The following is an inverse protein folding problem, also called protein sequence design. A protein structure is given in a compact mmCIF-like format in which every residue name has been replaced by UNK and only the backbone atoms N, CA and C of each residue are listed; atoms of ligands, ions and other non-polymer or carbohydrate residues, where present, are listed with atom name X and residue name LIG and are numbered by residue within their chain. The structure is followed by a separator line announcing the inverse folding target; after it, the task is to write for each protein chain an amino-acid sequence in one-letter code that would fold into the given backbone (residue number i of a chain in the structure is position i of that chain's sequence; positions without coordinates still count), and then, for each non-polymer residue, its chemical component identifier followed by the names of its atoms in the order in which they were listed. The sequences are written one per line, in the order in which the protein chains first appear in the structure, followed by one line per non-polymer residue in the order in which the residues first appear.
data_IF_798015519656
#
_entry.id   IF_798015519656
#
_cell.length_a   1.000
_cell.length_b   1.000
_cell.length_c   1.000
_cell.angle_alpha   90.00
_cell.angle_beta   90.00
_cell.angle_gamma   90.00
#
_symmetry.space_group_name_H-M   'P 1'
#
loop_
_entity.id
_entity.type
_entity.pdbx_description
1 polymer ?
#
# COMPACT_ATOMS: atom_id res chain seq x y z
N UNK A 1 -40.78 39.15 23.40
CA UNK A 1 -40.13 39.24 22.68
C UNK A 1 -40.59 38.78 21.11
N UNK A 2 -39.80 38.78 19.61
CA UNK A 2 -40.50 38.61 19.20
C UNK A 2 -40.14 37.08 18.37
N UNK A 3 -40.64 36.36 18.18
CA UNK A 3 -40.15 35.24 17.75
C UNK A 3 -38.86 35.23 16.75
N UNK A 4 -37.34 34.20 16.80
CA UNK A 4 -36.53 34.53 15.84
C UNK A 4 -36.75 34.01 14.55
N UNK A 5 -36.60 34.59 13.41
CA UNK A 5 -36.80 33.99 12.35
C UNK A 5 -35.50 33.01 12.00
N UNK A 6 -36.21 31.93 11.06
CA UNK A 6 -35.56 30.67 10.87
C UNK A 6 -34.51 30.99 9.96
N UNK A 7 -34.08 32.15 9.50
CA UNK A 7 -32.71 32.49 8.81
C UNK A 7 -31.89 32.21 9.92
N UNK A 8 -31.77 33.01 10.58
CA UNK A 8 -31.08 33.29 11.87
C UNK A 8 -30.53 31.98 12.74
N UNK A 9 -31.62 30.75 12.56
CA UNK A 9 -31.22 29.54 13.14
C UNK A 9 -30.61 28.80 11.98
N UNK A 10 -30.98 28.92 11.08
CA UNK A 10 -29.93 27.86 9.79
C UNK A 10 -28.65 29.03 9.44
N UNK A 11 -28.58 29.87 9.75
CA UNK A 11 -27.17 31.15 9.67
C UNK A 11 -25.88 30.33 10.78
N UNK A 12 -26.82 30.03 12.45
CA UNK A 12 -25.62 29.88 12.98
C UNK A 12 -25.63 28.71 13.36
N UNK A 13 -26.41 27.61 12.78
CA UNK A 13 -26.71 26.60 12.67
C UNK A 13 -25.50 25.99 11.64
N UNK A 14 -25.24 26.48 10.48
CA UNK A 14 -23.98 26.52 9.18
C UNK A 14 -22.80 27.20 9.66
N UNK A 15 -22.84 28.29 10.90
CA UNK A 15 -21.71 28.64 11.39
C UNK A 15 -20.92 27.48 12.36
N UNK A 16 -21.81 27.03 12.98
CA UNK A 16 -21.04 25.92 14.26
C UNK A 16 -21.13 24.75 13.32
N UNK A 17 -21.63 24.37 12.56
CA UNK A 17 -21.14 23.18 11.73
C UNK A 17 -19.41 23.48 10.88
N UNK A 18 -19.42 24.71 10.10
CA UNK A 18 -18.15 25.01 9.69
C UNK A 18 -16.82 25.39 10.55
N UNK A 19 -17.26 26.07 12.07
CA UNK A 19 -16.16 26.13 13.50
C UNK A 19 -15.72 24.52 13.54
N UNK A 20 -16.77 23.46 13.60
CA UNK A 20 -16.64 21.80 13.68
C UNK A 20 -15.58 21.35 12.84
N UNK A 21 -15.68 22.25 11.55
CA UNK A 21 -14.71 21.37 10.50
C UNK A 21 -13.43 21.76 10.88
N UNK A 22 -13.33 22.82 11.30
CA UNK A 22 -11.87 23.33 11.35
C UNK A 22 -10.53 22.16 12.86
N UNK A 23 -11.51 21.54 13.04
CA UNK A 23 -10.81 20.92 14.33
C UNK A 23 -9.79 19.65 13.10
N UNK A 24 -8.63 19.32 12.97
CA UNK A 24 -7.75 18.51 12.70
C UNK A 24 -8.12 17.44 12.83
N UNK A 25 -8.43 16.70 14.18
CA UNK A 25 -8.87 15.51 14.59
C UNK A 25 -10.15 14.85 14.06
N UNK A 26 -10.16 13.76 13.52
CA UNK A 26 -11.61 13.85 13.40
C UNK A 26 -12.77 12.97 14.25
N UNK A 27 -12.12 12.32 15.68
CA UNK A 27 -12.79 12.12 16.39
C UNK A 27 -13.66 13.79 17.03
N UNK A 28 -12.67 14.65 17.31
CA UNK A 28 -13.37 15.93 17.92
C UNK A 28 -14.19 16.69 16.61
N UNK A 29 -14.07 16.43 15.21
CA UNK A 29 -15.04 16.93 14.31
C UNK A 29 -16.36 16.22 14.37
N UNK A 30 -15.92 14.90 14.43
CA UNK A 30 -17.47 13.88 14.17
C UNK A 30 -18.13 13.97 15.32
N UNK A 31 -17.67 14.32 16.72
CA UNK A 31 -17.92 14.56 17.83
C UNK A 31 -19.02 15.82 18.06
N UNK A 32 -18.57 17.66 17.51
CA UNK A 32 -18.79 18.32 17.57
C UNK A 32 -20.40 18.35 16.14
N UNK A 33 -20.11 17.77 15.37
CA UNK A 33 -20.99 17.75 14.00
C UNK A 33 -22.28 16.96 14.36
N UNK A 34 -21.77 16.05 15.50
CA UNK A 34 -23.21 15.07 16.02
C UNK A 34 -23.66 16.02 16.74
N UNK A 35 -22.89 16.39 18.01
CA UNK A 35 -23.46 16.72 19.19
C UNK A 35 -24.42 18.22 18.83
N UNK A 36 -23.71 19.32 17.72
CA UNK A 36 -24.64 20.33 16.83
C UNK A 36 -25.84 19.65 16.24
N UNK A 37 -25.61 19.08 15.73
CA UNK A 37 -27.26 17.97 14.76
C UNK A 37 -27.99 17.66 16.29
N UNK A 38 -27.84 17.17 17.13
CA UNK A 38 -28.61 16.44 18.52
C UNK A 38 -29.12 17.29 19.12
N UNK A 39 -28.57 18.87 19.06
CA UNK A 39 -29.03 19.73 20.24
C UNK A 39 -29.97 20.28 19.43
N UNK A 40 -29.78 20.68 17.61
CA UNK A 40 -30.60 21.31 16.95
C UNK A 40 -32.02 20.32 16.48
N UNK A 41 -31.73 18.57 16.96
CA UNK A 41 -32.95 18.12 16.84
C UNK A 41 -33.95 18.19 18.21
N UNK A 42 -33.15 17.95 19.16
CA UNK A 42 -33.78 18.10 20.89
C UNK A 42 -34.69 19.32 20.52
N UNK A 43 -34.55 20.63 20.14
CA UNK A 43 -34.75 21.50 20.52
C UNK A 43 -35.28 21.84 18.64
N UNK A 44 -36.17 21.67 18.24
CA UNK A 44 -36.70 21.84 17.26
C UNK A 44 -38.24 21.86 17.01
N UNK A 45 -39.04 21.42 17.95
CA UNK A 45 -40.44 21.62 18.55
C UNK A 45 -40.85 22.88 19.49
N UNK A 46 -39.72 23.24 19.92
CA UNK A 46 -39.69 24.66 20.77
C UNK A 46 -40.17 25.91 20.42
N UNK A 47 -41.43 26.02 20.56
CA UNK A 47 -42.15 27.04 19.98
C UNK A 47 -42.33 29.08 21.06
N UNK A 48 -42.18 28.48 22.46
CA UNK A 48 -41.57 29.53 23.16
C UNK A 48 -41.04 30.84 22.82
N UNK A 49 -41.11 31.93 22.71
CA UNK A 49 -40.38 33.21 22.42
C UNK A 49 -39.53 33.11 23.15
N UNK A 50 -39.66 32.91 24.65
CA UNK A 50 -38.50 33.27 25.77
C UNK A 50 -37.66 32.07 25.51
N UNK A 51 -38.04 30.84 25.58
CA UNK A 51 -36.75 29.90 25.27
C UNK A 51 -36.33 30.06 24.23
N UNK A 52 -36.68 30.12 22.90
CA UNK A 52 -36.10 30.23 21.41
C UNK A 52 -34.80 31.35 21.76
N UNK A 53 -35.48 32.83 22.74
CA UNK A 53 -34.16 33.46 22.66
C UNK A 53 -32.84 32.84 24.03
N UNK A 54 -33.18 32.44 24.73
CA UNK A 54 -32.19 31.96 25.62
C UNK A 54 -31.32 30.96 25.08
N UNK A 55 -31.88 30.08 23.88
CA UNK A 55 -31.08 28.83 23.17
C UNK A 55 -30.83 29.30 22.25
N UNK A 56 -30.88 30.51 21.60
CA UNK A 56 -30.04 31.29 20.43
C UNK A 56 -28.86 31.99 20.82
N UNK A 57 -29.11 32.20 21.90
CA UNK A 57 -27.64 33.14 23.21
C UNK A 57 -27.16 31.96 23.62
N UNK A 58 -27.67 31.00 24.15
CA UNK A 58 -26.50 29.66 23.99
C UNK A 58 -25.91 29.20 22.69
N UNK A 59 -26.61 29.17 21.97
CA UNK A 59 -25.77 28.61 20.48
C UNK A 59 -24.89 29.92 20.14
N UNK A 60 -25.02 31.27 20.61
CA UNK A 60 -23.60 32.33 20.20
C UNK A 60 -22.41 31.97 21.08
N UNK A 61 -23.11 31.47 22.54
CA UNK A 61 -21.74 31.29 23.54
C UNK A 61 -20.98 30.11 22.80
N UNK A 62 -21.25 29.00 22.60
CA UNK A 62 -21.31 27.29 22.10
C UNK A 62 -20.18 27.82 20.71
N UNK A 63 -20.90 28.41 19.94
CA UNK A 63 -20.08 29.24 18.69
C UNK A 63 -18.78 29.77 18.98
N UNK A 64 -18.43 31.11 20.01
CA UNK A 64 -17.06 31.53 20.49
C UNK A 64 -16.55 30.48 21.04
N UNK A 65 -17.10 29.77 22.10
CA UNK A 65 -16.00 28.47 22.81
C UNK A 65 -15.18 28.03 21.35
N UNK A 66 -16.51 27.14 20.53
CA UNK A 66 -15.69 26.39 19.23
C UNK A 66 -14.38 27.24 18.25
N UNK A 67 -14.91 28.53 18.51
CA UNK A 67 -14.00 28.94 17.73
C UNK A 67 -12.87 29.43 18.36
N UNK A 68 -12.85 29.48 19.60
CA UNK A 68 -11.70 29.40 20.64
C UNK A 68 -10.26 28.37 20.46
N UNK A 69 -11.76 27.59 20.57
CA UNK A 69 -10.96 25.48 20.62
C UNK A 69 -10.65 25.51 19.68
N UNK A 70 -11.00 25.40 18.56
CA UNK A 70 -10.63 25.39 17.04
C UNK A 70 -8.78 25.98 16.85
N UNK A 71 -8.82 27.49 16.85
CA UNK A 71 -7.84 27.89 17.37
C UNK A 71 -6.43 27.12 18.06
N UNK A 72 -6.68 26.80 19.24
CA UNK A 72 -5.88 26.05 20.27
C UNK A 72 -5.52 25.15 19.61
N UNK A 73 -6.35 24.08 19.48
CA UNK A 73 -6.09 22.75 18.71
C UNK A 73 -5.07 22.69 17.36
N UNK A 74 -5.46 23.93 16.32
CA UNK A 74 -4.37 24.55 15.52
C UNK A 74 -3.01 24.76 15.62
N UNK A 75 -2.91 25.75 16.80
CA UNK A 75 -1.67 25.99 17.58
C UNK A 75 -0.81 25.04 18.12
N UNK A 76 -1.43 23.56 18.40
CA UNK A 76 -0.90 22.72 19.33
C UNK A 76 -1.36 21.13 18.42
N UNK A 77 -0.56 20.85 17.29
CA UNK A 77 -0.81 19.72 16.59
C UNK A 77 -1.00 18.33 16.59
N UNK A 78 -1.19 17.60 16.89
CA UNK A 78 -1.91 16.21 16.96
C UNK A 78 -1.22 15.07 16.03
N UNK A 79 -0.63 13.90 16.37
CA UNK A 79 0.25 12.96 15.21
C UNK A 79 -1.29 12.49 15.00
N UNK A 80 -1.44 12.55 13.87
CA UNK A 80 -2.41 11.99 12.85
C UNK A 80 -2.90 10.68 13.26
N UNK A 81 -3.94 10.43 13.45
CA UNK A 81 -4.75 8.98 14.22
C UNK A 81 -4.08 7.79 12.53
N UNK A 82 -4.32 6.78 12.54
CA UNK A 82 -4.43 6.09 10.96
C UNK A 82 -5.73 6.20 10.17
N UNK A 83 -6.79 6.67 10.67
CA UNK A 83 -7.86 6.57 10.20
C UNK A 83 -7.76 8.59 9.37
N UNK A 84 -7.16 9.02 9.68
CA UNK A 84 -6.67 10.41 9.47
C UNK A 84 -5.97 10.41 8.03
N UNK A 85 -4.70 9.71 8.48
CA UNK A 85 -3.94 9.29 7.02
C UNK A 85 -4.58 8.54 6.09
N UNK A 86 -5.72 8.08 6.60
CA UNK A 86 -6.40 7.60 4.82
C UNK A 86 -7.23 8.46 4.59
N UNK A 87 -7.35 9.52 4.87
CA UNK A 87 -8.70 10.34 4.61
C UNK A 87 -7.80 11.66 3.69
N UNK A 88 -6.36 11.55 4.29
CA UNK A 88 -5.58 12.48 2.94
C UNK A 88 -5.33 11.92 1.63
N UNK A 89 -6.01 10.30 1.63
CA UNK A 89 -5.47 9.38 0.56
C UNK A 89 -6.26 9.84 -0.94
N UNK A 90 -5.61 10.54 -1.43
CA UNK A 90 -6.32 11.07 -2.68
C UNK A 90 -7.10 9.68 -3.55
N UNK A 91 -7.87 9.98 -4.10
CA UNK A 91 -8.76 8.43 -5.07
C UNK A 91 -7.78 8.55 -5.73
N UNK A 92 -7.40 7.08 -6.63
CA UNK A 92 -6.73 7.41 -7.85
C UNK A 92 -7.48 7.38 -8.97
N UNK A 93 -7.21 8.74 -9.84
CA UNK A 93 -7.53 9.32 -10.80
C UNK A 93 -6.93 9.59 -11.92
N UNK A 94 -7.42 9.47 -13.03
CA UNK A 94 -6.50 9.31 -14.48
C UNK A 94 -6.73 11.02 -14.91
N UNK A 95 -5.21 11.50 -14.95
CA UNK A 95 -5.45 13.23 -14.87
C UNK A 95 -5.67 13.65 -16.39
N UNK A 96 -5.61 12.70 -17.16
CA UNK A 96 -6.29 12.54 -18.89
C UNK A 96 -7.58 12.66 -18.59
N UNK A 97 -8.27 11.78 -18.36
CA UNK A 97 -9.97 11.96 -18.49
C UNK A 97 -10.71 11.89 -17.21
N UNK A 98 -9.84 11.88 -15.88
CA UNK A 98 -10.49 11.99 -14.73
C UNK A 98 -11.27 11.12 -14.32
N UNK A 99 -11.14 9.86 -14.80
CA UNK A 99 -12.24 8.47 -13.89
C UNK A 99 -11.23 8.02 -13.49
N UNK A 100 -12.32 8.15 -12.20
CA UNK A 100 -11.86 7.62 -11.16
C UNK A 100 -12.28 6.32 -10.91
N UNK A 101 -11.48 5.26 -9.87
CA UNK A 101 -12.56 3.93 -9.32
C UNK A 101 -13.75 4.34 -8.88
N UNK A 102 -14.27 4.93 -8.47
CA UNK A 102 -16.03 5.22 -8.35
C UNK A 102 -16.62 5.03 -9.59
N UNK A 103 -15.81 5.84 -10.67
CA UNK A 103 -16.86 5.92 -11.94
C UNK A 103 -16.41 4.73 -12.36
N UNK A 104 -15.42 4.01 -12.36
CA UNK A 104 -15.11 2.86 -13.02
C UNK A 104 -14.62 2.30 -12.34
N UNK A 105 -15.33 0.77 -11.40
CA UNK A 105 -14.87 0.10 -10.68
C UNK A 105 -13.60 -0.94 -11.52
N UNK A 106 -13.07 -1.06 -12.46
CA UNK A 106 -12.30 -2.00 -13.52
C UNK A 106 -11.57 -1.25 -14.14
N UNK A 107 -11.33 -0.15 -13.50
CA UNK A 107 -10.46 1.35 -13.57
C UNK A 107 -8.86 0.45 -13.50
N UNK A 108 -7.93 0.06 -14.42
CA UNK A 108 -6.40 0.20 -14.05
C UNK A 108 -5.59 1.32 -14.65
N UNK A 109 -5.06 1.72 -13.40
CA UNK A 109 -3.73 2.81 -13.33
C UNK A 109 -2.39 2.04 -13.78
N UNK A 110 -2.10 2.63 -14.89
CA UNK A 110 -0.91 2.49 -15.03
C UNK A 110 0.17 3.77 -14.80
N UNK A 111 1.59 3.48 -14.31
CA UNK A 111 2.55 4.18 -14.02
C UNK A 111 3.45 4.01 -15.43
N UNK A 112 4.74 5.05 -15.26
CA UNK A 112 5.78 5.39 -16.32
C UNK A 112 6.87 5.48 -15.62
N UNK A 113 8.33 5.57 -16.17
CA UNK A 113 9.07 6.08 -15.82
C UNK A 113 9.15 7.43 -14.97
N UNK A 114 8.44 8.77 -15.38
CA UNK A 114 8.10 9.74 -15.33
C UNK A 114 7.13 9.93 -13.56
N UNK A 115 6.65 9.07 -13.06
CA UNK A 115 5.73 8.91 -12.08
C UNK A 115 4.50 9.17 -12.47
N UNK A 116 4.00 9.56 -13.74
CA UNK A 116 2.64 10.01 -13.71
C UNK A 116 1.56 8.77 -14.34
N UNK A 117 0.82 8.84 -13.60
CA UNK A 117 -0.23 7.76 -13.75
C UNK A 117 -1.47 8.13 -14.70
N UNK A 118 -1.74 7.18 -15.40
CA UNK A 118 -2.61 6.94 -16.50
C UNK A 118 -3.55 6.18 -16.32
N UNK A 119 -4.90 6.16 -16.97
CA UNK A 119 -5.44 4.66 -17.06
C UNK A 119 -5.33 4.02 -18.17
N UNK A 120 -5.40 2.44 -18.54
CA UNK A 120 -5.53 1.86 -19.23
C UNK A 120 -5.80 2.43 -20.71
N UNK A 121 -6.98 2.81 -20.79
CA UNK A 121 -7.45 3.24 -21.73
C UNK A 121 -6.95 4.53 -22.41
N UNK A 122 -6.36 5.47 -21.50
CA UNK A 122 -5.83 6.60 -21.84
C UNK A 122 -4.48 6.16 -22.63
N UNK A 123 -3.45 5.16 -21.97
CA UNK A 123 -2.39 4.83 -22.35
C UNK A 123 -2.37 4.05 -23.46
N UNK A 124 -3.41 3.25 -24.17
CA UNK A 124 -3.78 2.44 -25.44
C UNK A 124 -3.95 3.35 -26.34
N UNK A 125 -5.07 4.67 -26.42
CA UNK A 125 -5.46 5.70 -26.78
C UNK A 125 -4.23 7.02 -27.33
N UNK A 126 -3.53 7.35 -26.34
CA UNK A 126 -2.49 8.38 -26.30
C UNK A 126 -1.26 7.71 -27.20
N UNK A 127 -0.98 6.34 -27.05
CA UNK A 127 0.48 6.05 -27.07
C UNK A 127 0.25 4.46 -28.15
N UNK A 128 -1.14 5.08 -29.18
CA UNK A 128 -1.28 4.30 -30.40
C UNK A 128 -0.67 4.23 -31.56
N UNK A 129 0.30 4.72 -31.56
CA UNK A 129 1.44 5.27 -32.60
C UNK A 129 2.85 4.51 -31.81
N UNK A 130 2.94 4.04 -30.87
CA UNK A 130 3.33 3.51 -29.91
C UNK A 130 4.45 4.52 -29.02
N UNK A 131 4.57 6.23 -29.40
CA UNK A 131 5.81 6.85 -28.95
C UNK A 131 4.31 8.18 -28.34
N UNK A 132 4.20 8.74 -27.78
CA UNK A 132 3.97 9.81 -27.12
C UNK A 132 4.57 10.72 -26.19
N UNK A 133 3.93 12.12 -25.90
CA UNK A 133 4.72 12.75 -24.80
C UNK A 133 3.89 12.68 -23.90
N UNK A 134 4.73 12.33 -22.51
CA UNK A 134 4.00 12.47 -21.13
C UNK A 134 2.85 13.95 -21.13
N UNK A 135 1.80 14.01 -20.81
CA UNK A 135 0.47 15.14 -20.56
C UNK A 135 0.97 16.31 -19.35
N UNK A 136 2.04 15.62 -18.83
CA UNK A 136 2.20 16.24 -17.67
C UNK A 136 3.80 16.68 -17.23
N UNK A 137 5.19 15.92 -18.04
CA UNK A 137 6.00 16.76 -17.87
C UNK A 137 6.86 16.83 -19.44
N UNK A 138 5.40 16.50 -20.39
CA UNK A 138 6.17 16.50 -21.50
C UNK A 138 7.45 15.54 -22.41
N UNK A 139 8.04 14.57 -21.50
CA UNK A 139 8.71 13.78 -21.83
C UNK A 139 8.33 12.49 -22.20
N UNK A 140 9.10 12.23 -23.40
CA UNK A 140 8.74 11.63 -25.01
C UNK A 140 8.99 9.71 -24.29
N UNK A 141 7.94 9.29 -24.53
CA UNK A 141 7.55 7.44 -23.67
C UNK A 141 7.07 6.97 -24.73
N UNK A 142 7.73 5.68 -24.55
CA UNK A 142 6.82 4.47 -25.28
C UNK A 142 6.18 4.11 -24.45
N UNK A 143 5.01 3.11 -25.30
CA UNK A 143 3.50 2.73 -24.89
C UNK A 143 4.17 0.96 -23.63
N UNK A 144 5.65 0.59 -24.48
CA UNK A 144 6.25 -0.51 -23.65
C UNK A 144 6.19 -0.36 -22.35
N UNK A 145 6.76 1.02 -21.79
CA UNK A 145 7.90 1.26 -20.45
C UNK A 145 6.35 1.59 -19.37
N UNK A 146 4.92 1.32 -19.48
CA UNK A 146 3.94 1.57 -18.27
C UNK A 146 3.60 -0.22 -18.07
N UNK A 147 3.56 0.49 -16.81
CA UNK A 147 3.63 -0.67 -15.59
C UNK A 147 1.93 -0.84 -14.84
N UNK A 148 1.39 -1.43 -14.66
CA UNK A 148 0.61 -1.71 -13.23
C UNK A 148 0.65 -0.99 -11.60
N UNK A 149 0.05 0.29 -11.70
CA UNK A 149 0.39 0.96 -10.54
C UNK A 149 -0.49 0.06 -9.26
N UNK A 150 0.39 -0.60 -8.36
CA UNK A 150 -0.02 -1.55 -7.15
C UNK A 150 -0.23 -0.27 -6.06
N UNK A 151 0.79 0.24 -5.98
CA UNK A 151 0.91 1.11 -4.51
C UNK A 151 0.14 3.12 -4.78
N UNK A 152 -0.25 3.10 -4.03
CA UNK A 152 -1.29 4.36 -3.83
C UNK A 152 -0.07 5.40 -4.40
N UNK A 153 0.87 5.63 -4.00
CA UNK A 153 1.88 6.85 -4.67
C UNK A 153 2.45 6.05 -5.84
N UNK A 154 2.34 7.00 -6.72
CA UNK A 154 2.90 6.90 -8.16
C UNK A 154 4.22 6.86 -7.95
N UNK A 155 4.82 7.79 -6.95
CA UNK A 155 6.26 8.03 -6.66
C UNK A 155 6.67 6.81 -5.97
N UNK A 156 6.35 6.17 -5.30
CA UNK A 156 6.89 4.50 -4.50
C UNK A 156 7.48 3.46 -5.70
N UNK A 157 6.09 3.63 -6.63
CA UNK A 157 6.67 2.90 -7.99
C UNK A 157 7.53 3.36 -8.79
N UNK A 158 7.76 4.62 -8.96
CA UNK A 158 9.10 5.34 -9.38
C UNK A 158 10.29 4.40 -9.19
N UNK A 159 10.53 4.81 -7.83
CA UNK A 159 11.40 4.12 -6.85
C UNK A 159 11.75 3.03 -6.97
N UNK A 160 10.12 2.26 -6.85
CA UNK A 160 10.60 0.40 -7.06
C UNK A 160 11.69 -0.07 -8.76
N UNK A 161 10.59 0.74 -9.68
CA UNK A 161 11.20 0.43 -10.58
C UNK A 161 12.80 0.68 -11.04
N UNK A 162 13.28 2.13 -10.55
CA UNK A 162 14.72 2.64 -10.13
C UNK A 162 15.48 1.07 -9.62
N UNK A 163 15.05 0.86 -8.70
CA UNK A 163 15.75 -0.13 -7.36
C UNK A 163 15.62 -1.35 -8.41
N UNK A 164 15.18 -1.59 -9.12
CA UNK A 164 14.42 -3.15 -9.52
C UNK A 164 15.74 -3.13 -11.15
N UNK A 165 15.79 -1.88 -11.50
CA UNK A 165 16.89 -1.57 -12.33
C UNK A 165 18.32 -1.68 -12.08
N UNK A 166 18.41 -1.26 -10.40
CA UNK A 166 20.21 -0.99 -9.62
C UNK A 166 20.53 -2.28 -9.19
N UNK A 167 19.78 -3.39 -8.48
CA UNK A 167 19.80 -4.13 -7.98
C UNK A 167 20.48 -5.59 -9.26
N UNK A 168 20.14 -5.23 -10.67
CA UNK A 168 20.74 -5.75 -11.48
C UNK A 168 22.02 -5.75 -11.86
N UNK A 169 22.36 -4.39 -12.27
CA UNK A 169 23.74 -3.48 -12.41
C UNK A 169 24.63 -3.80 -10.76
N UNK A 170 23.69 -3.56 -9.73
CA UNK A 170 24.75 -3.17 -8.65
C UNK A 170 23.96 -4.84 -7.72
N UNK A 171 25.05 -5.96 -8.19
CA UNK A 171 25.03 -7.30 -7.74
C UNK A 171 25.72 -7.82 -6.76
N UNK A 172 27.19 -6.73 -6.21
CA UNK A 172 28.30 -7.47 -5.24
C UNK A 172 27.36 -7.36 -3.93
N UNK A 173 28.12 -8.82 -3.55
CA UNK A 173 27.53 -8.94 -1.93
C UNK A 173 28.33 -8.52 -0.60
N UNK A 174 28.22 -8.89 0.42
CA UNK A 174 29.15 -8.38 1.45
C UNK A 174 30.54 -8.92 1.45
N UNK A 175 30.44 -10.54 0.80
CA UNK A 175 31.60 -11.28 0.31
C UNK A 175 32.82 -10.71 -0.31
N UNK A 176 32.19 -9.74 -1.17
CA UNK A 176 33.43 -8.83 -2.19
C UNK A 176 33.98 -7.71 -1.62
N UNK A 177 33.60 -7.69 -0.59
CA UNK A 177 34.61 -6.70 0.31
C UNK A 177 35.39 -6.96 1.24
N UNK A 178 36.16 -6.34 1.84
CA UNK A 178 37.07 -6.59 2.90
C UNK A 178 36.88 -6.11 4.21
N UNK A 179 36.08 -5.00 4.37
CA UNK A 179 35.51 -4.69 5.36
C UNK A 179 33.49 -4.19 4.95
N UNK A 180 33.23 -4.28 6.16
CA UNK A 180 31.68 -3.96 6.73
C UNK A 180 31.92 -2.67 6.65
N UNK A 181 32.51 -1.86 6.53
CA UNK A 181 32.14 -0.28 6.18
C UNK A 181 32.62 -0.12 4.45
N UNK A 182 32.96 -0.31 3.92
CA UNK A 182 33.46 -0.54 2.60
C UNK A 182 32.19 -1.10 1.98
N UNK A 183 31.27 -2.45 2.37
CA UNK A 183 30.05 -2.24 2.12
C UNK A 183 28.47 -1.94 2.45
N UNK A 184 28.88 -0.84 3.38
CA UNK A 184 27.84 0.00 3.86
C UNK A 184 28.24 1.28 3.04
N UNK A 185 29.24 1.73 2.51
CA UNK A 185 29.26 2.85 1.68
C UNK A 185 29.28 2.30 0.25
N UNK A 186 29.13 1.44 0.03
CA UNK A 186 28.82 0.94 -1.22
C UNK A 186 27.10 0.76 -1.56
N UNK A 187 26.32 0.23 -0.31
CA UNK A 187 24.86 0.74 -0.50
C UNK A 187 24.82 1.89 -0.24
N UNK A 188 25.07 3.01 0.45
CA UNK A 188 24.83 4.27 0.66
C UNK A 188 24.80 4.97 -0.88
N UNK A 189 25.99 4.94 -1.26
CA UNK A 189 26.17 5.07 -2.88
C UNK A 189 24.90 4.52 -4.00
N UNK A 190 24.50 3.10 -3.65
CA UNK A 190 23.95 3.13 -4.57
C UNK A 190 22.30 3.56 -3.91
N UNK A 191 22.02 4.20 -2.88
CA UNK A 191 21.10 4.50 -2.38
C UNK A 191 21.01 6.08 -2.93
N UNK A 192 22.47 7.41 -3.19
CA UNK A 192 22.52 8.14 -3.50
C UNK A 192 22.02 8.41 -4.93
N UNK A 193 22.09 7.18 -5.76
CA UNK A 193 22.14 6.87 -7.05
C UNK A 193 20.97 6.89 -7.33
N UNK A 194 20.00 6.34 -6.79
CA UNK A 194 18.77 6.26 -6.50
C UNK A 194 18.05 7.27 -6.50
N UNK A 195 18.04 8.27 -5.38
CA UNK A 195 17.55 9.25 -5.02
C UNK A 195 18.19 10.29 -5.99
N UNK A 196 19.18 10.55 -6.72
CA UNK A 196 19.52 11.50 -7.80
C UNK A 196 18.52 10.97 -8.93
N UNK A 197 18.07 9.68 -9.38
CA UNK A 197 17.09 9.56 -10.64
C UNK A 197 15.68 9.43 -10.37
N UNK A 198 15.50 9.42 -9.13
CA UNK A 198 14.18 9.22 -8.44
C UNK A 198 13.34 10.87 -8.57
N UNK A 199 14.58 12.01 -7.91
CA UNK A 199 13.97 13.61 -8.05
C UNK A 199 14.65 14.35 -9.53
N UNK A 200 15.12 13.64 -9.81
CA UNK A 200 15.60 14.23 -11.34
C UNK A 200 16.90 15.02 -11.08
N UNK A 201 17.61 14.90 -10.35
CA UNK A 201 18.86 15.86 -9.93
C UNK A 201 19.84 15.16 -10.98
N UNK A 202 20.71 15.75 -11.17
CA UNK A 202 22.53 15.14 -11.83
C UNK A 202 22.30 13.83 -12.85
N UNK A 203 21.05 13.85 -13.22
CA UNK A 203 21.00 12.79 -14.42
C UNK A 203 22.23 12.53 -14.99
N UNK A 204 22.52 13.50 -15.72
CA UNK A 204 23.59 12.98 -16.89
C UNK A 204 25.16 12.05 -16.15
N UNK A 205 25.29 12.64 -14.75
CA UNK A 205 26.27 12.27 -14.16
C UNK A 205 26.22 10.83 -13.61
N UNK A 206 24.98 10.45 -13.12
CA UNK A 206 24.54 9.61 -12.62
C UNK A 206 24.33 8.57 -13.27
N UNK A 207 23.71 8.96 -14.34
CA UNK A 207 23.38 7.86 -16.06
C UNK A 207 24.90 7.38 -16.45
N UNK A 208 26.08 8.17 -16.39
CA UNK A 208 27.35 8.33 -16.88
C UNK A 208 27.90 6.87 -15.60
N UNK A 209 28.03 6.92 -14.50
CA UNK A 209 28.67 6.46 -13.76
C UNK A 209 27.98 5.07 -13.41
N UNK A 210 26.53 4.74 -13.64
CA UNK A 210 26.02 3.77 -13.88
C UNK A 210 26.82 3.03 -14.63
N UNK A 211 26.80 4.07 -16.10
CA UNK A 211 27.17 2.93 -17.67
C UNK A 211 28.56 2.63 -17.60
N UNK A 212 29.40 3.52 -16.97
CA UNK A 212 30.75 2.81 -16.80
C UNK A 212 30.86 1.77 -15.43
N UNK A 213 30.41 1.78 -14.39
CA UNK A 213 29.97 0.61 -13.80
C UNK A 213 29.29 -0.83 -14.53
N UNK A 214 28.75 -0.23 -15.10
CA UNK A 214 28.23 -1.34 -15.62
C UNK A 214 29.31 -2.60 -17.13
N UNK A 215 30.18 -1.20 -17.83
CA UNK A 215 31.35 -1.92 -18.66
C UNK A 215 31.82 -2.27 -17.78
N UNK A 216 32.54 -2.02 -16.24
CA UNK A 216 33.47 -2.76 -15.91
C UNK A 216 33.16 -3.73 -14.91
N UNK A 217 32.02 -4.17 -14.48
CA UNK A 217 31.36 -5.44 -14.63
C UNK A 217 31.22 -6.48 -15.76
N UNK A 218 30.86 -6.05 -16.85
CA UNK A 218 30.94 -6.81 -18.32
C UNK A 218 32.54 -7.22 -18.39
N UNK A 219 33.21 -6.24 -18.22
CA UNK A 219 34.38 -6.19 -18.43
C UNK A 219 35.61 -7.50 -17.87
N UNK A 220 34.86 -7.48 -15.97
CA UNK A 220 35.27 -8.22 -15.28
C UNK A 220 34.92 -9.64 -15.44
N UNK A 221 33.61 -9.66 -15.82
CA UNK A 221 32.90 -11.24 -16.57
C UNK A 221 33.86 -11.90 -16.99
N UNK A 222 33.97 -11.02 -18.30
CA UNK A 222 34.37 -11.42 -19.82
C UNK A 222 36.17 -12.21 -19.41
N UNK A 223 36.71 -11.12 -18.41
CA UNK A 223 37.96 -11.72 -17.49
C UNK A 223 38.03 -12.82 -16.95
N UNK A 224 36.98 -13.03 -16.50
CA UNK A 224 36.90 -14.53 -15.94
C UNK A 224 36.38 -15.86 -16.40
N UNK A 225 35.22 -15.57 -17.69
CA UNK A 225 35.33 -16.40 -18.69
C UNK A 225 36.92 -16.57 -18.97
N UNK A 226 37.48 -16.00 -19.63
CA UNK A 226 38.28 -16.10 -20.34
C UNK A 226 39.60 -16.75 -19.41
N UNK A 227 39.89 -16.25 -18.09
CA UNK A 227 40.50 -17.21 -17.18
C UNK A 227 40.52 -18.77 -16.94
N UNK A 228 39.17 -18.76 -16.92
CA UNK A 228 39.02 -20.24 -16.62
C UNK A 228 39.10 -20.78 -17.86
N UNK A 229 38.63 -20.88 -18.87
CA UNK A 229 39.40 -21.11 -20.50
C UNK A 229 40.78 -21.44 -20.50
N UNK A 230 41.90 -20.18 -20.07
CA UNK A 230 42.80 -20.59 -19.78
C UNK A 230 43.64 -21.49 -19.30
N UNK A 231 42.88 -21.76 -18.15
CA UNK A 231 43.41 -22.73 -16.70
C UNK A 231 42.61 -24.40 -17.02
N UNK A 232 41.39 -24.39 -17.91
CA UNK A 232 41.23 -25.53 -18.69
C UNK A 232 42.08 -26.06 -19.25
N UNK A 233 43.09 -24.69 -20.20
CA UNK A 233 43.69 -24.94 -21.28
C UNK A 233 45.19 -25.66 -20.95
N UNK A 234 45.65 -25.22 -19.60
CA UNK A 234 47.11 -25.39 -18.64
C UNK A 234 46.50 -26.42 -17.60
N UNK A 235 45.79 -27.03 -17.36
CA UNK A 235 45.72 -28.18 -16.49
C UNK A 235 45.09 -29.62 -17.04
N UNK A 236 44.65 -29.49 -18.46
CA UNK A 236 44.06 -30.53 -19.50
C UNK A 236 45.51 -30.88 -20.59
N UNK A 237 45.83 -31.76 -20.43
CA UNK A 237 47.04 -32.34 -21.84
C UNK A 237 46.49 -32.74 -22.85
N UNK A 238 45.17 -32.25 -23.07
CA UNK A 238 44.34 -32.32 -24.19
C UNK A 238 44.59 -31.22 -25.75
N UNK A 239 44.63 -31.63 -27.01
CA UNK A 239 45.15 -30.61 -27.91
C UNK A 239 44.12 -28.78 -27.43
N UNK A 240 44.99 -27.85 -27.77
CA UNK A 240 44.17 -26.90 -28.05
C UNK A 240 42.81 -26.48 -28.66
N UNK A 241 42.95 -27.21 -29.68
CA UNK A 241 41.97 -27.22 -31.05
C UNK A 241 40.94 -28.27 -30.75
N UNK A 242 41.15 -29.20 -29.47
CA UNK A 242 39.72 -30.24 -29.41
C UNK A 242 38.62 -29.35 -28.37
N UNK A 243 39.71 -28.20 -27.46
CA UNK A 243 39.12 -28.27 -26.10
C UNK A 243 38.26 -26.67 -26.48
N UNK A 244 38.74 -25.78 -27.76
CA UNK A 244 37.86 -25.16 -29.11
C UNK A 244 36.35 -24.99 -29.56
N UNK A 245 37.09 -26.60 -29.91
CA UNK A 245 35.84 -26.81 -30.47
C UNK A 245 35.04 -27.52 -29.80
N UNK A 246 35.20 -28.46 -28.76
CA UNK A 246 34.15 -28.71 -27.94
C UNK A 246 33.56 -27.13 -27.19
N UNK A 247 34.18 -25.92 -27.03
CA UNK A 247 33.31 -24.38 -26.58
C UNK A 247 32.50 -23.92 -27.76
N UNK A 248 33.19 -23.68 -28.83
CA UNK A 248 31.89 -23.74 -30.19
C UNK A 248 31.16 -24.36 -30.48
N UNK A 249 31.17 -25.78 -30.19
CA UNK A 249 30.09 -26.79 -30.37
C UNK A 249 29.12 -25.68 -29.45
N UNK A 250 29.27 -25.89 -27.92
CA UNK A 250 28.44 -25.30 -26.88
C UNK A 250 27.77 -24.26 -27.16
N UNK A 251 28.72 -22.95 -27.77
CA UNK A 251 28.13 -21.58 -28.11
C UNK A 251 27.38 -22.02 -29.45
N UNK A 252 27.06 -22.68 -30.15
CA UNK A 252 26.41 -23.35 -31.55
C UNK A 252 24.99 -23.68 -30.74
N UNK A 253 25.62 -24.91 -29.77
CA UNK A 253 24.00 -25.15 -29.15
C UNK A 253 22.93 -24.51 -28.22
N UNK A 254 23.53 -23.81 -27.97
CA UNK A 254 23.02 -22.70 -26.85
C UNK A 254 22.33 -21.46 -27.68
N UNK A 255 22.97 -21.41 -28.90
CA UNK A 255 22.16 -20.27 -29.77
C UNK A 255 21.12 -20.92 -30.51
N UNK A 256 21.65 -22.16 -30.73
CA UNK A 256 19.78 -22.90 -31.06
C UNK A 256 18.78 -22.72 -30.27
N UNK A 257 19.09 -23.79 -28.89
CA UNK A 257 18.18 -23.68 -28.26
C UNK A 257 17.54 -21.61 -27.75
N UNK A 258 18.69 -21.02 -27.73
CA UNK A 258 17.86 -19.68 -27.77
C UNK A 258 16.88 -19.03 -28.59
N UNK A 259 17.25 -19.34 -30.05
CA UNK A 259 16.46 -19.43 -31.47
C UNK A 259 14.91 -19.93 -31.11
N UNK A 260 15.28 -21.14 -30.74
CA UNK A 260 14.07 -22.21 -30.17
C UNK A 260 13.11 -21.56 -29.30
N UNK A 261 13.41 -21.47 -27.84
CA UNK A 261 13.09 -20.88 -26.84
C UNK A 261 11.91 -19.10 -27.30
N UNK A 262 13.19 -18.33 -28.30
CA UNK A 262 12.63 -17.45 -28.90
C UNK A 262 11.48 -17.49 -29.59
N UNK A 263 11.56 -18.58 -30.31
CA UNK A 263 10.04 -19.19 -30.89
C UNK A 263 9.38 -18.98 -30.55
N UNK A 264 9.49 -19.76 -29.53
CA UNK A 264 7.89 -20.32 -28.44
C UNK A 264 7.40 -19.69 -27.87
N UNK A 265 8.68 -18.72 -27.40
CA UNK A 265 7.84 -17.62 -26.48
C UNK A 265 6.75 -16.66 -28.15
N UNK A 266 7.05 -16.55 -29.14
CA UNK A 266 6.40 -16.03 -30.22
C UNK A 266 5.74 -16.54 -30.28
N UNK A 267 5.50 -17.57 -30.92
CA UNK A 267 3.96 -18.58 -30.77
C UNK A 267 3.22 -18.12 -29.92
N UNK A 268 3.21 -18.85 -28.27
CA UNK A 268 2.50 -18.41 -27.19
C UNK A 268 2.82 -17.03 -27.53
N UNK A 269 2.90 -15.46 -27.22
CA UNK A 269 2.47 -14.59 -27.60
C UNK A 269 1.50 -14.39 -28.47
N UNK A 270 1.41 -15.09 -30.12
CA UNK A 270 0.45 -14.73 -30.78
C UNK A 270 -0.72 -15.71 -30.61
N UNK A 271 -0.37 -17.07 -30.06
CA UNK A 271 -1.80 -17.34 -28.73
C UNK A 271 -2.29 -16.55 -27.93
N UNK A 272 -1.79 -16.31 -26.64
CA UNK A 272 -2.34 -15.68 -26.00
C UNK A 272 -3.16 -14.25 -26.90
N UNK A 273 -2.57 -13.12 -27.88
CA UNK A 273 -3.31 -12.27 -28.89
C UNK A 273 -4.35 -13.14 -29.21
N UNK A 274 -4.37 -14.28 -29.65
CA UNK A 274 -5.81 -14.85 -30.46
C UNK A 274 -6.73 -15.11 -29.47
N UNK A 275 -6.49 -15.37 -27.87
CA UNK A 275 -7.52 -15.59 -26.89
C UNK A 275 -8.00 -14.23 -26.42
N UNK A 276 -7.36 -13.34 -26.54
CA UNK A 276 -7.52 -12.16 -25.75
C UNK A 276 -8.81 -11.13 -27.10
N UNK A 277 -8.82 -12.30 -28.75
CA UNK A 277 -9.82 -11.61 -29.52
C UNK A 277 -10.94 -12.39 -28.58
N UNK A 278 -11.10 -13.33 -28.23
CA UNK A 278 -12.55 -14.12 -28.13
C UNK A 278 -12.85 -14.81 -26.72
N UNK A 279 -13.57 -13.87 -25.78
CA UNK A 279 -14.53 -14.30 -25.03
C UNK A 279 -15.14 -13.21 -24.16
N UNK A 280 -16.06 -12.55 -24.38
CA UNK A 280 -17.04 -12.38 -23.44
C UNK A 280 -17.62 -12.83 -21.96
N UNK A 281 -17.22 -14.41 -21.86
CA UNK A 281 -17.51 -15.25 -21.03
C UNK A 281 -16.60 -15.23 -20.02
N UNK A 282 -16.78 -14.50 -19.06
CA UNK A 282 -16.10 -14.99 -17.19
C UNK A 282 -15.72 -15.82 -17.12
N UNK A 283 -14.31 -16.43 -17.05
CA UNK A 283 -13.58 -17.63 -16.97
C UNK A 283 -13.73 -17.79 -15.10
N UNK A 284 -14.78 -18.16 -14.66
CA UNK A 284 -14.59 -18.53 -13.39
C UNK A 284 -13.54 -19.33 -12.76
N UNK A 285 -12.43 -18.93 -12.81
CA UNK A 285 -11.30 -20.05 -12.42
C UNK A 285 -12.08 -20.44 -10.86
N UNK A 286 -12.50 -21.44 -11.14
CA UNK A 286 -12.89 -22.53 -9.57
C UNK A 286 -10.79 -22.41 -9.00
N UNK A 287 -10.93 -21.31 -7.69
CA UNK A 287 -10.23 -21.15 -7.07
C UNK A 287 -9.75 -22.28 -6.03
N UNK A 288 -8.57 -22.78 -6.04
CA UNK A 288 -8.86 -24.09 -4.51
C UNK A 288 -9.61 -23.93 -3.81
N UNK A 289 -10.35 -24.68 -3.31
CA UNK A 289 -11.41 -24.98 -1.78
C UNK A 289 -11.00 -24.30 -0.77
N UNK A 290 -11.28 -23.23 -0.60
CA UNK A 290 -10.88 -22.53 1.05
C UNK A 290 -10.85 -23.59 1.83
N UNK A 291 -10.07 -23.82 2.52
CA UNK A 291 -9.87 -24.66 3.39
C UNK A 291 -9.55 -23.75 5.16
N UNK A 292 -11.04 -23.58 5.82
CA UNK A 292 -10.63 -22.73 7.11
C UNK A 292 -9.95 -23.90 8.18
N UNK A 293 -8.77 -23.21 8.58
CA UNK A 293 -7.97 -23.89 9.55
C UNK A 293 -8.33 -22.45 10.81
N UNK A 294 -9.14 -23.27 11.83
CA UNK A 294 -9.43 -22.36 12.87
C UNK A 294 -7.76 -21.83 13.21
N UNK A 295 -7.62 -20.55 13.79
CA UNK A 295 -5.98 -20.05 14.10
C UNK A 295 -6.35 -20.23 15.16
N UNK A 296 -5.34 -20.85 15.85
CA UNK A 296 -4.23 -21.71 17.17
C UNK A 296 -3.83 -20.46 17.85
N UNK A 297 -4.40 -20.08 18.70
CA UNK A 297 -3.55 -18.76 19.94
C UNK A 297 -2.85 -19.64 20.85
N UNK A 298 -1.33 -19.40 20.67
CA UNK A 298 -1.17 -20.53 22.02
C UNK A 298 -0.76 -18.93 22.96
N UNK A 299 -1.58 -19.47 24.11
CA UNK A 299 -2.03 -18.28 25.19
C UNK A 299 -0.69 -19.02 26.32
N UNK A 300 -0.27 -17.87 26.81
CA UNK A 300 0.59 -18.84 28.17
C UNK A 300 -0.35 -18.24 29.19
N UNK A 301 -0.80 -19.59 29.69
CA UNK A 301 -2.03 -20.00 30.61
C UNK A 301 -2.72 -21.05 30.71
N UNK A 302 -3.08 -21.21 31.88
CA UNK A 302 -4.05 -22.42 32.00
C UNK A 302 -5.12 -22.59 30.60
N UNK A 303 -5.64 -23.42 30.22
CA UNK A 303 -6.36 -23.43 28.98
C UNK A 303 -8.06 -22.25 29.79
N UNK A 304 -8.68 -21.41 29.03
CA UNK A 304 -10.09 -21.04 28.98
C UNK A 304 -10.77 -22.12 28.88
N UNK A 305 -11.78 -21.32 30.04
CA UNK A 305 -12.43 -22.42 30.67
C UNK A 305 -13.81 -22.56 29.75
N UNK A 306 -14.21 -23.64 29.22
CA UNK A 306 -15.92 -23.95 28.48
C UNK A 306 -16.87 -23.38 28.67
N UNK A 307 -17.78 -23.58 27.48
CA UNK A 307 -18.82 -22.85 28.09
C UNK A 307 -19.71 -23.19 29.26
N UNK A 308 -19.38 -24.78 29.14
CA UNK A 308 -20.01 -25.65 30.06
C UNK A 308 -19.84 -25.31 31.54
N UNK A 309 -18.05 -25.30 31.65
CA UNK A 309 -17.52 -24.91 32.81
C UNK A 309 -17.88 -23.98 33.35
N UNK A 310 -18.40 -22.82 32.81
CA UNK A 310 -18.77 -21.29 32.92
C UNK A 310 -20.22 -21.44 33.83
N UNK A 311 -20.74 -22.15 32.68
CA UNK A 311 -22.76 -22.91 33.33
C UNK A 311 -22.48 -23.56 34.77
N UNK A 312 -22.09 -24.33 34.95
CA UNK A 312 -21.70 -25.20 35.76
C UNK A 312 -21.48 -24.66 37.31
N UNK A 313 -19.84 -23.53 36.98
CA UNK A 313 -19.03 -23.05 37.91
C UNK A 313 -19.78 -21.79 38.88
N UNK A 314 -21.01 -21.60 38.77
CA UNK A 314 -21.73 -20.36 39.21
C UNK A 314 -21.06 -19.03 38.45
N UNK A 315 -20.29 -18.77 37.45
CA UNK A 315 -19.64 -17.42 36.84
C UNK A 315 -20.94 -16.56 36.50
N UNK A 316 -22.49 -17.40 36.33
CA UNK A 316 -23.50 -16.70 35.34
C UNK A 316 -24.38 -16.31 37.05
N UNK A 317 -23.92 -16.26 37.93
CA UNK A 317 -24.55 -15.84 39.18
C UNK A 317 -25.19 -14.16 39.42
N UNK A 318 -23.64 -13.37 38.55
CA UNK A 318 -23.93 -12.22 38.81
C UNK A 318 -24.42 -11.37 37.62
N UNK A 319 -24.55 -12.54 36.51
CA UNK A 319 -25.06 -11.33 34.86
C UNK A 319 -26.33 -11.69 34.62
N UNK A 320 -26.67 -10.29 34.50
CA UNK A 320 -27.86 -9.57 34.11
C UNK A 320 -28.57 -10.72 33.24
N UNK A 321 -29.86 -11.10 33.20
CA UNK A 321 -30.95 -12.10 32.18
C UNK A 321 -30.89 -10.85 30.67
N UNK A 322 -30.41 -11.58 29.49
CA UNK A 322 -30.51 -10.61 28.20
C UNK A 322 -31.70 -10.59 28.00
N UNK A 323 -32.46 -9.45 27.56
CA UNK A 323 -33.94 -8.92 26.78
C UNK A 323 -33.91 -9.59 25.42
N UNK A 324 -34.89 -9.61 24.98
CA UNK A 324 -35.25 -10.22 23.98
C UNK A 324 -34.56 -9.87 22.44
N UNK A 325 -34.33 -8.90 22.82
CA UNK A 325 -33.42 -8.12 21.54
C UNK A 325 -32.27 -8.16 21.21
N UNK A 326 -31.99 -8.55 22.56
CA UNK A 326 -29.82 -8.93 22.80
C UNK A 326 -30.18 -10.33 22.59
N UNK A 327 -31.54 -11.98 22.98
CA UNK A 327 -31.18 -12.82 22.22
C UNK A 327 -31.09 -13.04 21.04
N UNK A 328 -31.85 -12.31 20.26
CA UNK A 328 -32.14 -12.18 18.53
C UNK A 328 -30.63 -12.09 18.51
N UNK A 329 -30.01 -11.11 18.68
CA UNK A 329 -28.47 -10.62 17.72
C UNK A 329 -27.69 -11.55 18.60
N UNK A 330 -27.83 -12.54 18.87
CA UNK A 330 -26.90 -13.75 19.39
C UNK A 330 -26.01 -13.70 20.75
N UNK A 331 -27.01 -12.94 22.05
CA UNK A 331 -25.93 -12.45 22.97
C UNK A 331 -26.58 -13.21 23.43
N UNK A 332 -25.60 -13.99 24.40
CA UNK A 332 -25.92 -15.22 25.68
C UNK A 332 -25.12 -14.16 26.73
N UNK A 333 -25.57 -15.00 28.33
CA UNK A 333 -25.00 -14.54 29.45
C UNK A 333 -23.54 -14.97 29.52
N UNK A 334 -23.35 -16.28 29.11
CA UNK A 334 -21.95 -17.00 28.89
C UNK A 334 -20.90 -16.48 28.02
N UNK A 335 -21.42 -15.81 26.92
CA UNK A 335 -20.85 -15.30 26.03
C UNK A 335 -19.95 -13.08 26.67
N UNK A 336 -21.00 -12.74 27.58
CA UNK A 336 -20.39 -11.87 28.25
C UNK A 336 -19.49 -12.51 29.54
N UNK A 337 -19.95 -13.08 29.78
CA UNK A 337 -18.51 -14.23 30.73
C UNK A 337 -17.49 -14.47 30.18
N UNK A 338 -17.31 -14.98 29.53
CA UNK A 338 -16.75 -15.43 28.32
C UNK A 338 -15.16 -14.32 27.56
N UNK A 339 -16.28 -13.10 27.49
CA UNK A 339 -15.26 -11.90 26.98
C UNK A 339 -14.88 -11.33 28.20
N UNK A 340 -14.85 -11.27 29.47
CA UNK A 340 -14.64 -10.96 30.82
C UNK A 340 -13.10 -11.35 30.88
N UNK A 341 -13.21 -13.17 30.46
CA UNK A 341 -12.36 -13.84 31.19
C UNK A 341 -10.85 -13.65 30.48
N UNK A 342 -11.66 -13.19 28.73
CA UNK A 342 -10.63 -13.00 27.69
C UNK A 342 -10.02 -11.90 27.96
N UNK A 343 -10.75 -10.75 28.47
CA UNK A 343 -9.62 -9.28 28.34
C UNK A 343 -8.80 -9.75 29.43
N UNK A 344 -9.37 -10.01 30.98
CA UNK A 344 -8.54 -10.58 31.84
C UNK A 344 -7.05 -10.94 30.95
N UNK A 345 -7.27 -12.08 30.21
CA UNK A 345 -6.01 -13.08 29.96
C UNK A 345 -4.94 -12.12 29.14
N UNK A 346 -5.30 -11.02 28.53
CA UNK A 346 -4.82 -10.15 27.51
C UNK A 346 -3.75 -9.33 28.03
N UNK A 347 -3.73 -9.31 29.54
CA UNK A 347 -3.15 -8.47 30.51
C UNK A 347 -1.76 -8.76 30.82
N UNK A 348 -1.41 -10.01 30.62
CA UNK A 348 -0.19 -10.22 30.85
C UNK A 348 0.71 -11.11 30.24
N UNK A 349 1.22 -9.97 28.99
CA UNK A 349 2.08 -9.75 28.15
C UNK A 349 3.54 -9.69 29.14
N UNK A 350 4.27 -10.45 29.33
CA UNK A 350 5.97 -10.46 28.99
C UNK A 350 5.83 -10.62 27.45
N UNK A 351 6.67 -10.10 26.57
CA UNK A 351 6.99 -9.89 25.40
C UNK A 351 8.25 -11.00 25.39
N UNK A 352 8.60 -12.03 25.22
CA UNK A 352 9.82 -12.87 24.69
C UNK A 352 9.69 -12.31 23.95
N UNK A 353 11.11 -11.93 23.46
CA UNK A 353 11.79 -11.99 22.07
C UNK A 353 11.63 -12.84 21.01
N UNK A 354 10.76 -13.02 20.08
CA UNK A 354 10.58 -14.06 18.98
C UNK A 354 12.44 -14.44 18.63
N UNK A 355 12.95 -15.38 19.32
CA UNK A 355 14.03 -15.88 18.80
C UNK A 355 13.56 -16.05 17.11
N UNK A 356 14.53 -16.06 16.31
CA UNK A 356 14.53 -16.60 14.69
C UNK A 356 14.54 -18.22 14.74
N UNK A 357 12.95 -18.17 13.78
CA UNK A 357 13.20 -19.95 13.62
C UNK A 357 14.67 -20.34 12.83
N UNK A 358 15.16 -21.09 12.99
CA UNK A 358 16.19 -21.53 12.36
C UNK A 358 15.35 -22.83 11.59
N UNK A 359 15.02 -22.40 9.93
CA UNK A 359 14.69 -23.87 9.25
C UNK A 359 15.59 -25.21 9.62
N UNK A 360 14.99 -25.82 9.99
CA UNK A 360 16.01 -27.34 9.88
C UNK A 360 14.99 -28.28 9.26
N UNK A 361 15.50 -28.76 8.32
CA UNK A 361 15.17 -30.61 7.53
C UNK A 361 13.67 -30.61 7.10
#
# INVERSE_FOLDING_TARGET
MSAIPKSNWIAIYKQLQREATKFPQTNYRSFFHRRIRDHFAKNSSVTDPQQQAELYKEAERNLQVLRRQAVVYSLYPHQKTVVEVNSDLKTRECRKCKSNEYTNKSLVMLVNECGHPLCRTCVDNLFARNAAPCEICGKMLKRNNFWEQVFEDPMVEKENFIRRRFKKVFNMKEEDFPTLRDFNDYLEHVEVLVMNLLYEENIEETEREVREYQKDQNEKLNVKDTKEIMKELRESNVAAEMILDRERKRQIEQDLEQKEEMERKKKLKKERKRNDGLTFAAHRIAGRPYFHRPMVIDTNGPPMLTINEIESGGYLRFIREPSAHRRAGGYTTSIACFKALLEVRLDLFAVKTMTPITASE
#
